data_IF_300758934635
#
_entry.id   IF_300758934635
#
_cell.length_a   1.000
_cell.length_b   1.000
_cell.length_c   1.000
_cell.angle_alpha   90.00
_cell.angle_beta   90.00
_cell.angle_gamma   90.00
#
_symmetry.space_group_name_H-M   'P 1'
#
loop_
_entity.id
_entity.type
_entity.pdbx_description
1 polymer ?
#
# COMPACT_ATOMS: atom_id res chain seq x y z
N UNK A 1 -7.50 14.02 -35.18
CA UNK A 1 -7.88 13.42 -34.47
C UNK A 1 -6.30 12.84 -34.06
N UNK A 2 -6.41 12.99 -32.40
CA UNK A 2 -5.38 12.17 -31.67
C UNK A 2 -5.91 10.66 -31.46
N UNK A 3 -5.13 9.95 -31.77
CA UNK A 3 -5.62 8.67 -31.30
C UNK A 3 -4.40 7.82 -30.02
N UNK A 4 -5.12 7.96 -28.62
CA UNK A 4 -4.27 7.32 -27.06
C UNK A 4 -3.58 6.20 -27.49
N UNK A 5 -2.43 5.45 -27.37
CA UNK A 5 -1.86 4.16 -27.44
C UNK A 5 -2.23 3.97 -26.12
N UNK A 6 -2.94 3.41 -24.85
CA UNK A 6 -3.29 3.01 -24.13
C UNK A 6 -2.18 1.62 -23.70
N UNK A 7 -1.31 2.02 -23.17
CA UNK A 7 -0.11 0.34 -22.39
C UNK A 7 -0.67 -0.02 -21.47
N UNK A 8 -0.97 -2.01 -22.01
CA UNK A 8 -1.73 -2.32 -20.90
C UNK A 8 -0.19 -3.32 -20.76
N UNK A 9 0.54 -3.51 -19.57
CA UNK A 9 1.78 -4.20 -19.46
C UNK A 9 0.91 -5.90 -19.31
N UNK A 10 1.49 -6.87 -19.76
CA UNK A 10 0.70 -8.18 -19.76
C UNK A 10 1.24 -8.69 -18.30
N UNK A 11 0.17 -9.31 -17.69
CA UNK A 11 -0.41 -10.29 -17.17
C UNK A 11 0.63 -11.03 -16.58
N UNK A 12 1.67 -11.27 -15.65
CA UNK A 12 2.73 -12.49 -15.22
C UNK A 12 1.86 -13.34 -14.06
N UNK A 13 1.76 -14.18 -14.37
CA UNK A 13 1.33 -15.01 -13.12
C UNK A 13 2.10 -15.15 -11.60
N UNK A 14 0.99 -14.88 -10.91
CA UNK A 14 1.66 -14.01 -8.99
C UNK A 14 1.53 -15.69 -8.77
N UNK A 15 3.07 -15.61 -8.48
CA UNK A 15 3.14 -17.02 -7.56
C UNK A 15 2.72 -16.59 -6.42
N UNK A 16 2.47 -18.17 -5.41
CA UNK A 16 1.85 -17.52 -3.78
C UNK A 16 3.43 -17.04 -3.15
N UNK A 17 3.50 -15.75 -2.70
CA UNK A 17 5.10 -15.55 -1.90
C UNK A 17 4.75 -16.04 -0.64
N UNK A 18 5.21 -17.04 -0.10
CA UNK A 18 5.32 -16.90 1.70
C UNK A 18 6.33 -15.67 2.39
N UNK A 19 5.93 -15.45 3.42
CA UNK A 19 6.27 -14.46 4.35
C UNK A 19 8.05 -14.10 4.16
N UNK A 20 8.44 -12.58 3.42
CA UNK A 20 9.35 -11.86 3.50
C UNK A 20 9.94 -11.31 2.08
N UNK A 21 9.37 -11.41 1.23
CA UNK A 21 10.06 -10.75 0.49
C UNK A 21 10.27 -9.08 -0.03
N UNK A 22 11.18 -8.89 -0.09
CA UNK A 22 11.50 -7.40 -0.36
C UNK A 22 11.13 -7.61 -1.80
N UNK A 23 10.48 -7.01 -2.26
CA UNK A 23 9.75 -6.30 -3.89
C UNK A 23 10.00 -4.91 -4.38
N UNK A 24 10.92 -5.01 -5.03
CA UNK A 24 10.80 -4.07 -5.70
C UNK A 24 10.05 -3.60 -7.12
N UNK A 25 8.87 -2.79 -6.65
CA UNK A 25 7.67 -2.58 -7.51
C UNK A 25 7.93 -1.72 -8.60
N UNK A 26 7.17 -1.96 -9.47
CA UNK A 26 6.81 -0.81 -10.97
C UNK A 26 6.01 0.24 -10.27
N UNK A 27 5.91 1.28 -10.05
CA UNK A 27 5.27 2.03 -9.80
C UNK A 27 4.26 2.82 -11.21
N UNK A 28 3.37 2.60 -10.77
CA UNK A 28 2.52 3.20 -12.09
C UNK A 28 2.33 4.99 -11.86
N UNK A 29 3.43 5.48 -12.28
CA UNK A 29 2.67 7.19 -12.50
C UNK A 29 1.38 7.78 -13.06
N UNK A 30 0.00 7.47 -12.74
CA UNK A 30 -0.57 8.33 -13.38
C UNK A 30 -0.52 9.92 -13.50
N UNK A 31 0.43 9.91 -14.60
CA UNK A 31 0.49 11.51 -14.35
C UNK A 31 -0.35 12.14 -15.60
N UNK A 32 -1.44 12.59 -15.53
CA UNK A 32 -2.56 13.66 -16.16
C UNK A 32 -1.69 14.60 -16.77
N UNK A 33 -0.73 14.91 -17.57
CA UNK A 33 0.07 15.82 -17.73
C UNK A 33 -0.99 16.57 -18.65
N UNK A 34 -1.28 18.00 -17.57
CA UNK A 34 -1.91 19.12 -18.36
C UNK A 34 -0.39 19.79 -18.73
N UNK A 35 -0.50 20.01 -19.42
CA UNK A 35 1.07 21.23 -20.04
C UNK A 35 1.01 22.12 -18.87
N UNK A 36 1.75 22.45 -18.49
CA UNK A 36 2.88 23.22 -17.50
C UNK A 36 4.02 22.95 -17.22
N UNK A 37 5.23 23.75 -18.45
CA UNK A 37 6.17 23.98 -18.95
C UNK A 37 7.28 24.44 -18.27
N UNK A 38 7.13 24.94 -17.43
CA UNK A 38 7.74 25.69 -16.35
C UNK A 38 8.00 26.01 -14.73
N UNK A 39 7.61 24.94 -13.88
CA UNK A 39 8.30 24.73 -12.99
C UNK A 39 9.23 23.85 -12.78
N UNK A 40 10.20 23.99 -11.82
CA UNK A 40 11.61 23.22 -11.11
C UNK A 40 10.47 21.53 -10.64
N UNK A 41 10.42 20.75 -11.40
CA UNK A 41 10.17 19.89 -10.96
C UNK A 41 10.45 18.66 -9.68
N UNK A 42 10.48 19.25 -8.53
CA UNK A 42 10.81 18.31 -7.29
C UNK A 42 10.11 16.94 -7.36
N UNK A 43 11.29 15.96 -6.89
CA UNK A 43 10.96 14.77 -6.97
C UNK A 43 11.46 14.15 -5.68
N UNK A 44 10.51 13.29 -4.82
CA UNK A 44 10.44 12.90 -3.69
C UNK A 44 10.40 10.86 -4.12
N UNK A 45 11.48 10.08 -3.55
CA UNK A 45 11.60 8.62 -3.33
C UNK A 45 10.63 8.47 -1.75
N UNK A 46 9.73 7.59 -2.27
CA UNK A 46 8.67 6.96 -1.25
C UNK A 46 9.10 5.95 -0.61
N UNK A 47 9.15 5.33 0.73
CA UNK A 47 9.55 4.28 1.16
C UNK A 47 7.78 4.28 2.48
N UNK A 48 7.26 2.86 2.14
CA UNK A 48 6.24 2.47 3.21
C UNK A 48 6.59 1.26 3.34
N UNK A 49 6.01 1.14 4.52
CA UNK A 49 6.79 -0.52 5.18
C UNK A 49 5.18 -0.43 6.11
N UNK A 50 4.50 -1.76 6.15
CA UNK A 50 3.79 -2.16 7.00
C UNK A 50 4.39 -3.00 8.09
N UNK A 51 3.79 -2.63 9.07
CA UNK A 51 4.17 -3.74 10.47
C UNK A 51 3.46 -3.99 11.35
N UNK A 52 3.25 -5.25 11.78
CA UNK A 52 2.77 -5.31 13.10
C UNK A 52 3.24 -5.42 14.36
N UNK A 53 3.04 -5.12 15.59
CA UNK A 53 4.40 -5.34 16.74
C UNK A 53 3.36 -6.15 17.83
N UNK A 54 3.92 -6.73 18.43
CA UNK A 54 3.49 -7.64 19.31
C UNK A 54 3.35 -6.76 20.34
N UNK A 55 1.63 -6.90 21.71
CA UNK A 55 1.18 -6.47 22.19
C UNK A 55 2.77 -6.02 23.39
N UNK A 56 3.41 -6.87 23.51
CA UNK A 56 4.51 -6.54 25.08
C UNK A 56 5.45 -5.11 24.60
N UNK A 57 5.36 -4.71 23.06
CA UNK A 57 6.44 -3.79 22.58
C UNK A 57 6.27 -2.34 23.52
N UNK A 58 6.82 -1.75 24.21
CA UNK A 58 6.75 -0.22 24.15
C UNK A 58 7.85 0.16 23.36
N UNK A 59 6.81 0.80 22.61
CA UNK A 59 8.06 1.61 21.35
C UNK A 59 8.28 3.19 21.95
N UNK A 60 9.69 3.54 22.21
CA UNK A 60 9.65 4.67 22.40
C UNK A 60 9.47 5.37 21.66
N UNK A 61 8.80 6.72 21.86
CA UNK A 61 8.07 7.65 21.34
C UNK A 61 9.43 8.46 20.62
N UNK A 62 11.11 8.32 21.01
CA UNK A 62 11.84 8.84 20.20
C UNK A 62 12.21 8.56 18.83
N UNK A 63 11.97 8.87 17.32
CA UNK A 63 11.52 8.30 16.82
C UNK A 63 13.15 7.88 16.14
N UNK A 64 14.22 8.57 16.50
CA UNK A 64 16.04 8.63 15.64
C UNK A 64 16.05 7.73 15.77
N UNK A 65 15.79 6.15 17.10
CA UNK A 65 16.42 5.47 17.39
C UNK A 65 15.39 4.12 17.10
N UNK A 66 14.16 4.65 16.09
CA UNK A 66 13.61 3.60 15.77
C UNK A 66 13.54 2.42 14.58
N UNK A 67 14.26 2.83 13.76
CA UNK A 67 14.72 1.92 12.87
C UNK A 67 15.67 1.12 13.26
N UNK A 68 16.91 1.14 13.61
CA UNK A 68 17.56 0.36 14.25
C UNK A 68 17.01 -0.60 15.29
N UNK A 69 16.52 -0.01 16.01
CA UNK A 69 15.34 -0.86 17.15
C UNK A 69 14.45 -1.63 16.16
N UNK A 70 13.59 -1.26 15.41
CA UNK A 70 12.69 -2.20 14.85
C UNK A 70 13.11 -3.64 14.06
N UNK A 71 14.99 -3.12 13.31
CA UNK A 71 15.53 -4.04 13.09
C UNK A 71 16.14 -5.28 14.43
N UNK A 72 16.13 -4.48 15.42
CA UNK A 72 16.14 -5.81 16.39
C UNK A 72 15.18 -6.00 17.09
N UNK A 73 14.17 -5.56 17.00
CA UNK A 73 12.67 -5.94 17.52
C UNK A 73 12.64 -7.05 16.08
N UNK A 74 12.39 -6.88 15.20
CA UNK A 74 12.38 -8.23 14.28
C UNK A 74 12.88 -8.78 14.09
N UNK A 75 14.49 -9.14 14.74
CA UNK A 75 15.04 -10.60 14.86
C UNK A 75 14.93 -10.96 16.07
N UNK A 76 14.28 -10.26 17.52
CA UNK A 76 13.49 -10.49 18.57
C UNK A 76 12.11 -11.39 18.43
N UNK A 77 11.54 -11.25 17.06
CA UNK A 77 9.98 -11.57 17.12
C UNK A 77 9.00 -11.01 17.33
N UNK A 78 9.61 -9.60 17.86
CA UNK A 78 8.72 -9.07 18.84
C UNK A 78 8.04 -7.81 17.55
N UNK A 79 8.56 -7.74 16.23
CA UNK A 79 7.88 -6.96 15.12
C UNK A 79 8.24 -7.83 13.83
N UNK A 80 6.84 -8.07 13.21
CA UNK A 80 6.99 -8.78 11.76
C UNK A 80 6.70 -7.57 10.78
N UNK A 81 7.03 -7.43 10.40
CA UNK A 81 7.82 -6.80 9.18
C UNK A 81 6.87 -7.54 7.51
N UNK A 82 5.51 -6.79 7.12
CA UNK A 82 4.97 -7.76 6.58
C UNK A 82 5.64 -7.67 5.02
N UNK A 83 5.41 -5.97 4.86
CA UNK A 83 5.21 -5.77 3.20
C UNK A 83 6.26 -4.34 3.24
N UNK A 84 6.77 -3.91 2.38
CA UNK A 84 7.71 -2.48 1.92
C UNK A 84 7.49 -2.43 0.65
N UNK A 85 7.18 -0.62 0.19
CA UNK A 85 6.72 -0.30 -0.74
C UNK A 85 7.63 1.08 -1.16
N UNK A 86 8.41 0.67 -2.53
CA UNK A 86 9.77 1.67 -2.99
C UNK A 86 9.11 2.25 -4.28
N UNK A 87 9.05 3.43 -4.08
CA UNK A 87 8.60 4.43 -5.32
C UNK A 87 9.07 5.99 -5.45
N UNK A 88 8.79 6.28 -6.22
CA UNK A 88 9.12 7.77 -6.37
C UNK A 88 7.71 8.68 -6.88
N UNK A 89 7.47 10.06 -6.07
CA UNK A 89 6.10 10.71 -6.07
C UNK A 89 6.76 12.02 -6.99
N UNK A 90 6.41 13.33 -7.44
CA UNK A 90 6.10 14.52 -7.78
C UNK A 90 5.52 15.16 -7.50
N UNK A 91 6.18 16.63 -6.61
CA UNK A 91 5.54 17.22 -5.90
C UNK A 91 4.14 18.15 -6.58
N UNK A 92 3.07 18.49 -5.46
CA UNK A 92 2.12 18.75 -6.08
C UNK A 92 1.05 17.40 -7.21
N UNK A 93 1.49 17.10 -7.17
CA UNK A 93 0.90 15.36 -8.02
C UNK A 93 0.70 14.45 -6.91
N UNK A 94 -0.50 13.90 -7.94
CA UNK A 94 -1.08 12.83 -6.67
C UNK A 94 -0.29 11.23 -7.57
N UNK A 95 0.09 10.90 -6.51
CA UNK A 95 1.24 9.33 -7.17
C UNK A 95 0.27 8.04 -6.38
N UNK A 96 -0.10 7.23 -7.37
CA UNK A 96 -0.45 5.59 -6.80
C UNK A 96 0.21 4.43 -7.05
N UNK A 97 0.89 4.12 -6.35
CA UNK A 97 1.15 2.29 -5.89
C UNK A 97 0.15 1.26 -5.75
N UNK A 98 0.36 0.24 -6.06
CA UNK A 98 -0.56 -0.35 -6.17
C UNK A 98 0.06 -1.94 -6.36
N UNK A 99 0.43 -2.73 -5.35
CA UNK A 99 0.75 -3.76 -5.15
C UNK A 99 0.01 -5.53 -4.72
N UNK A 100 -0.99 -5.94 -6.25
CA UNK A 100 -1.86 -6.94 -5.65
C UNK A 100 -2.11 -7.65 -6.94
N UNK A 101 -3.55 -8.74 -6.43
CA UNK A 101 -3.99 -8.76 -7.67
C UNK A 101 -5.86 -9.13 -8.09
N UNK A 102 -5.97 -9.56 -8.71
CA UNK A 102 -7.54 -9.74 -8.74
C UNK A 102 -8.38 -10.99 -8.18
N UNK A 103 -8.97 -11.50 -7.17
CA UNK A 103 -9.89 -12.71 -7.07
C UNK A 103 -11.42 -12.54 -7.67
N UNK A 104 -11.34 -13.86 -7.45
CA UNK A 104 -13.29 -14.21 -8.01
C UNK A 104 -14.04 -14.18 -6.88
N UNK A 105 -14.99 -13.27 -6.40
CA UNK A 105 -15.39 -13.28 -4.70
C UNK A 105 -16.81 -14.34 -5.48
N UNK A 106 -17.12 -14.66 -4.95
CA UNK A 106 -18.54 -15.89 -5.49
C UNK A 106 -19.67 -15.03 -4.38
N UNK A 107 -20.55 -14.37 -5.06
CA UNK A 107 -21.84 -13.75 -4.19
C UNK A 107 -22.78 -14.57 -4.10
N UNK A 108 -23.21 -15.29 -4.70
CA UNK A 108 -23.96 -16.66 -4.15
C UNK A 108 -24.07 -17.75 -5.66
N UNK A 109 -24.98 -18.40 -5.44
CA UNK A 109 -25.15 -19.53 -6.40
C UNK A 109 -26.14 -19.89 -6.68
N UNK A 110 -27.04 -19.55 -7.76
CA UNK A 110 -28.22 -19.72 -8.54
C UNK A 110 -28.59 -21.19 -9.44
N UNK A 111 -28.92 -21.91 -8.61
CA UNK A 111 -29.94 -23.43 -9.53
C UNK A 111 -30.96 -23.32 -10.49
N UNK A 112 -30.82 -23.47 -11.64
CA UNK A 112 -31.73 -23.36 -12.56
C UNK A 112 -32.15 -24.33 -13.91
N UNK A 113 -33.26 -25.53 -13.23
CA UNK A 113 -33.05 -26.95 -14.22
C UNK A 113 -32.28 -27.57 -13.94
N UNK A 114 -31.43 -27.49 -12.90
CA UNK A 114 -30.61 -28.19 -12.35
C UNK A 114 -28.92 -27.96 -12.50
N UNK A 115 -28.62 -27.02 -13.48
CA UNK A 115 -27.67 -26.43 -13.47
C UNK A 115 -27.57 -25.32 -12.48
N UNK A 116 -26.52 -25.24 -11.82
CA UNK A 116 -25.62 -24.74 -10.93
C UNK A 116 -25.52 -23.48 -11.38
N UNK A 117 -25.47 -22.12 -11.55
CA UNK A 117 -24.44 -20.80 -12.02
C UNK A 117 -23.83 -20.40 -10.63
N UNK A 118 -22.58 -20.06 -10.66
CA UNK A 118 -21.46 -19.18 -9.33
C UNK A 118 -21.89 -17.83 -9.86
N UNK A 119 -22.64 -17.06 -9.18
CA UNK A 119 -22.42 -15.53 -9.60
C UNK A 119 -21.16 -15.01 -8.52
N UNK A 120 -20.29 -14.59 -9.43
CA UNK A 120 -18.89 -13.67 -8.93
C UNK A 120 -18.58 -12.96 -9.47
N UNK A 121 -18.10 -11.70 -8.61
CA UNK A 121 -17.28 -10.21 -8.67
C UNK A 121 -15.86 -10.48 -8.58
N UNK A 122 -15.59 -9.46 -9.20
CA UNK A 122 -13.69 -9.48 -9.25
C UNK A 122 -13.40 -8.40 -8.33
N UNK A 123 -12.98 -8.65 -7.40
CA UNK A 123 -12.26 -7.81 -6.05
C UNK A 123 -10.69 -7.93 -6.66
N UNK A 124 -9.80 -6.38 -6.21
CA UNK A 124 -8.77 -6.22 -6.09
C UNK A 124 -8.34 -6.38 -4.69
N UNK A 125 -7.48 -7.35 -4.62
CA UNK A 125 -6.87 -7.61 -3.15
C UNK A 125 -5.45 -7.34 -3.57
N UNK A 126 -5.40 -6.59 -2.18
CA UNK A 126 -3.46 -6.34 -2.71
C UNK A 126 -3.02 -5.01 -1.69
N UNK A 127 -1.91 -4.21 -1.66
CA UNK A 127 -1.75 -2.66 -1.26
C UNK A 127 -2.46 -1.97 -1.96
N UNK A 128 -2.77 -0.87 -1.60
CA UNK A 128 -2.83 0.60 -2.77
C UNK A 128 -2.12 1.80 -1.50
N UNK A 129 -1.31 2.00 -2.11
CA UNK A 129 -0.74 3.60 -1.09
C UNK A 129 -0.83 4.53 -2.31
N UNK A 130 -1.67 5.76 -2.26
CA UNK A 130 -1.96 7.37 -2.93
C UNK A 130 -1.42 8.17 -1.79
N UNK A 131 -0.12 9.09 -2.30
CA UNK A 131 -0.01 9.55 -2.07
C UNK A 131 0.37 11.30 -3.04
N UNK A 132 -0.23 12.10 -2.16
CA UNK A 132 0.19 13.62 -2.49
C UNK A 132 1.34 14.65 -1.75
N UNK A 133 2.18 15.15 -2.47
CA UNK A 133 3.47 15.53 -1.60
C UNK A 133 2.95 17.02 -1.86
N UNK A 134 3.26 18.12 -1.37
CA UNK A 134 3.16 19.23 -1.10
C UNK A 134 4.51 20.01 -0.57
N UNK A 135 5.20 20.43 -1.36
CA UNK A 135 6.33 21.35 -1.10
C UNK A 135 6.11 22.91 -0.48
N UNK A 136 6.50 23.65 0.03
CA UNK A 136 6.09 24.64 0.09
C UNK A 136 7.12 25.86 0.07
N UNK A 137 8.76 24.66 -0.04
CA UNK A 137 9.94 25.31 0.80
C UNK A 137 10.68 25.26 2.15
N UNK A 138 9.50 25.94 2.92
CA UNK A 138 9.22 26.19 4.82
C UNK A 138 8.86 24.63 4.92
N UNK A 139 7.61 23.75 4.45
CA UNK A 139 7.01 22.72 4.82
C UNK A 139 7.02 21.63 3.87
N UNK A 140 7.48 20.47 3.84
CA UNK A 140 6.51 19.12 3.49
C UNK A 140 5.21 18.56 3.86
N UNK A 141 4.64 18.49 3.33
CA UNK A 141 3.45 17.83 3.63
C UNK A 141 2.86 16.85 2.73
N UNK A 142 2.51 15.45 3.12
CA UNK A 142 1.38 14.68 2.50
C UNK A 142 0.21 14.38 2.58
N UNK A 143 -0.48 14.74 1.79
CA UNK A 143 -1.98 13.57 1.74
C UNK A 143 -1.71 12.19 1.50
N UNK A 144 -2.22 11.09 2.62
CA UNK A 144 -1.37 9.79 2.05
C UNK A 144 -2.64 8.72 3.16
N UNK A 145 -2.78 7.99 1.79
CA UNK A 145 -3.80 6.95 1.38
C UNK A 145 -3.24 5.68 1.92
N UNK A 146 -3.53 5.00 2.55
CA UNK A 146 -3.09 3.07 2.56
C UNK A 146 -3.83 2.98 2.39
N UNK A 147 -4.10 1.35 1.97
CA UNK A 147 -5.25 0.32 1.76
C UNK A 147 -4.14 -0.97 1.73
N UNK A 148 -4.80 -2.12 2.34
CA UNK A 148 -4.26 -3.29 2.20
C UNK A 148 -5.29 -4.14 2.86
N UNK A 149 -5.62 -5.34 2.03
CA UNK A 149 -6.81 -5.94 1.84
C UNK A 149 -6.19 -7.76 1.48
N UNK A 150 -6.32 -8.83 2.42
CA UNK A 150 -5.82 -9.94 2.13
C UNK A 150 -7.15 -11.01 2.30
N UNK A 151 -7.22 -12.12 1.67
CA UNK A 151 -8.16 -13.21 1.83
C UNK A 151 -7.76 -13.45 3.09
N UNK A 152 -8.89 -14.13 4.34
CA UNK A 152 -8.51 -14.00 5.43
C UNK A 152 -9.54 -15.71 5.57
N UNK A 153 -8.77 -16.46 6.22
CA UNK A 153 -8.73 -17.65 6.64
C UNK A 153 -8.73 -18.90 5.67
N UNK A 154 -9.29 -20.06 5.73
CA UNK A 154 -9.84 -21.00 4.46
C UNK A 154 -11.13 -20.51 3.86
N UNK A 155 -10.91 -20.58 2.39
CA UNK A 155 -12.29 -20.51 1.38
C UNK A 155 -12.89 -21.82 1.14
N UNK A 156 -14.14 -21.67 1.41
CA UNK A 156 -15.22 -22.97 1.55
C UNK A 156 -15.85 -22.74 -0.08
N UNK A 157 -15.69 -23.90 -0.90
CA UNK A 157 -16.29 -23.51 -2.15
C UNK A 157 -17.72 -23.13 -1.83
N UNK A 158 -18.13 -22.31 -3.07
CA UNK A 158 -19.33 -21.76 -2.85
C UNK A 158 -19.83 -20.56 -1.83
N UNK A 159 -18.61 -20.59 -1.02
CA UNK A 159 -18.96 -19.17 -0.22
C UNK A 159 -18.22 -17.74 -0.57
N UNK A 160 -18.94 -16.48 0.17
CA UNK A 160 -18.35 -15.19 -0.22
C UNK A 160 -17.04 -15.34 0.68
N UNK A 161 -15.85 -14.72 0.05
CA UNK A 161 -14.71 -14.76 0.56
C UNK A 161 -14.58 -13.48 1.90
N UNK A 162 -13.95 -13.64 3.13
CA UNK A 162 -13.64 -13.14 3.88
C UNK A 162 -12.37 -11.94 2.89
N UNK A 163 -12.24 -11.26 3.85
CA UNK A 163 -11.28 -10.30 3.40
C UNK A 163 -10.87 -9.12 4.77
N UNK A 164 -9.62 -9.86 5.18
CA UNK A 164 -9.23 -8.94 6.64
C UNK A 164 -8.77 -6.76 5.48
N UNK A 165 -9.27 -6.19 5.97
CA UNK A 165 -9.21 -4.67 5.58
C UNK A 165 -8.02 -3.98 6.54
N UNK A 166 -7.06 -3.44 6.27
CA UNK A 166 -6.71 -1.96 6.88
C UNK A 166 -6.22 -0.95 5.89
N UNK A 167 -7.15 0.40 6.76
CA UNK A 167 -6.44 1.26 6.37
C UNK A 167 -5.78 2.51 6.81
N UNK A 168 -5.46 3.41 6.74
CA UNK A 168 -5.00 4.81 7.15
C UNK A 168 -5.32 6.02 5.76
N UNK A 169 -5.89 6.84 6.30
CA UNK A 169 -6.06 8.07 5.61
C UNK A 169 -5.85 9.39 6.91
N UNK A 170 -4.79 9.94 6.04
CA UNK A 170 -3.86 11.15 7.24
C UNK A 170 -3.36 12.09 5.85
N UNK A 171 -3.32 13.57 6.51
CA UNK A 171 -2.81 14.64 6.41
C UNK A 171 -1.51 15.01 7.41
N UNK A 172 -0.35 14.76 6.97
CA UNK A 172 0.80 14.71 7.82
C UNK A 172 1.59 16.10 7.46
N UNK A 173 2.42 16.51 8.40
CA UNK A 173 4.00 17.46 7.99
C UNK A 173 4.67 16.18 8.38
N UNK A 174 5.94 16.68 7.42
CA UNK A 174 6.80 15.67 7.21
C UNK A 174 8.16 16.47 7.24
N UNK A 175 9.29 15.58 7.95
CA UNK A 175 10.59 16.12 7.79
C UNK A 175 11.16 15.44 7.02
N UNK A 176 11.74 15.68 5.48
CA UNK A 176 12.66 14.85 4.52
C UNK A 176 13.56 14.06 4.86
N UNK A 177 13.25 13.06 4.59
CA UNK A 177 14.20 12.05 5.18
C UNK A 177 14.22 11.27 6.58
N UNK A 178 12.90 11.42 7.19
CA UNK A 178 12.99 11.38 8.71
C UNK A 178 11.40 10.62 8.72
N UNK A 179 11.65 9.37 8.87
CA UNK A 179 10.33 8.40 9.04
C UNK A 179 9.40 8.84 9.81
N UNK A 180 8.55 8.63 9.60
CA UNK A 180 6.98 8.48 10.47
C UNK A 180 6.22 7.37 10.66
N UNK A 181 5.91 6.85 11.60
CA UNK A 181 4.92 5.69 12.19
C UNK A 181 3.97 6.37 12.38
N UNK A 182 2.67 5.45 11.54
CA UNK A 182 1.24 5.91 11.45
C UNK A 182 0.64 4.54 12.09
N UNK A 183 -0.48 5.02 12.26
CA UNK A 183 -1.24 3.97 13.19
C UNK A 183 -2.41 4.05 12.35
N UNK A 184 -2.54 2.46 11.44
CA UNK A 184 -3.56 2.00 10.39
C UNK A 184 -4.45 1.16 11.00
N UNK A 185 -5.76 1.64 10.75
CA UNK A 185 -7.15 0.60 11.19
C UNK A 185 -7.04 -0.70 10.48
N UNK A 186 -6.89 -1.37 11.61
CA UNK A 186 -7.39 -2.84 10.85
C UNK A 186 -8.75 -3.37 11.85
N UNK A 187 -9.40 -4.19 11.59
CA UNK A 187 -10.54 -4.84 11.95
C UNK A 187 -10.13 -5.78 13.05
N UNK A 188 -9.26 -6.49 13.70
CA UNK A 188 -8.63 -7.72 14.17
C UNK A 188 -7.43 -7.18 15.27
N UNK A 189 -6.44 -6.36 14.90
CA UNK A 189 -5.18 -6.24 14.80
C UNK A 189 -4.85 -4.31 14.94
N UNK A 190 -4.40 -4.44 16.03
CA UNK A 190 -3.24 -2.74 15.49
C UNK A 190 -2.34 -3.11 14.53
N UNK A 191 -2.21 -2.15 13.50
CA UNK A 191 -1.16 -2.30 12.62
C UNK A 191 -0.38 -1.01 12.25
N UNK A 192 0.77 -0.91 12.05
CA UNK A 192 1.23 0.22 11.93
C UNK A 192 1.99 0.42 10.70
N UNK A 193 2.14 1.69 9.91
CA UNK A 193 2.25 1.73 8.43
C UNK A 193 3.34 2.88 9.06
N UNK A 194 4.71 2.58 8.78
CA UNK A 194 5.84 4.06 8.98
C UNK A 194 6.07 4.34 7.27
N UNK A 195 6.05 5.61 6.90
CA UNK A 195 6.26 6.38 5.67
C UNK A 195 7.60 6.99 5.90
N UNK A 196 8.76 7.12 4.93
CA UNK A 196 9.34 7.71 5.07
C UNK A 196 9.70 8.38 3.31
N UNK A 197 9.75 10.28 3.37
CA UNK A 197 9.62 10.52 1.92
C UNK A 197 10.93 11.56 2.00
N UNK A 198 11.97 11.23 0.91
CA UNK A 198 13.73 11.55 0.63
C UNK A 198 13.47 12.67 -0.64
N UNK A 199 14.27 13.23 -0.78
CA UNK A 199 13.71 14.82 -1.87
C UNK A 199 14.86 13.33 -2.48
N UNK A 200 15.07 13.73 -3.72
CA UNK A 200 15.42 13.08 -4.87
C UNK A 200 16.89 13.70 -5.94
#
# INVERSE_FOLDING_TARGET
SRTFKQYTPNSTHAQQFSHGSDVRLLATNVATIGEDTNKNVHVFDIDVLKIAISADVELPFKLSNTLDKLDEYRKNGQVILYETMHFSAIAGRQTQAHFGTSVNDIKGVVERNGVKTKISNQVQIGTNVVITIDDSGDSLTADFNYQSMRIAGEQKEDEPMKFFKCQLMTKLELNAGEPKLLIARAEADRRFVMLSVTPR
#
